data_IF_090033165375
#
_entry.id   IF_090033165375
#
_cell.length_a   1.000
_cell.length_b   1.000
_cell.length_c   1.000
_cell.angle_alpha   90.00
_cell.angle_beta   90.00
_cell.angle_gamma   90.00
#
_symmetry.space_group_name_H-M   'P 1'
#
loop_
_entity.id
_entity.type
_entity.pdbx_description
1 polymer ?
#
# COMPACT_ATOMS: atom_id res chain seq x y z
N UNK A 1 -74.39 5.41 10.27
CA UNK A 1 -73.60 3.97 10.23
C UNK A 1 -72.93 3.77 9.51
N UNK A 2 -71.86 4.76 9.48
CA UNK A 2 -70.37 4.17 8.18
C UNK A 2 -69.61 3.48 9.13
N UNK A 3 -68.72 3.03 8.73
CA UNK A 3 -67.70 1.95 8.89
C UNK A 3 -67.72 0.70 8.41
N UNK A 4 -67.98 -0.34 7.78
CA UNK A 4 -67.83 -1.54 7.69
C UNK A 4 -68.07 -1.68 6.00
N UNK A 5 -67.30 -0.60 5.37
CA UNK A 5 -67.25 -1.00 4.26
C UNK A 5 -65.86 -1.89 4.04
N UNK A 6 -65.72 -3.29 3.16
CA UNK A 6 -64.02 -4.44 3.35
C UNK A 6 -63.27 -3.39 2.87
N UNK A 7 -63.10 -2.49 1.58
CA UNK A 7 -62.39 -1.47 0.46
C UNK A 7 -62.13 -0.98 1.83
N UNK A 8 -62.80 0.13 2.74
CA UNK A 8 -62.45 1.35 2.81
C UNK A 8 -61.44 0.46 4.32
N UNK A 9 -61.72 -0.78 4.74
CA UNK A 9 -61.09 -1.01 5.85
C UNK A 9 -59.74 -1.50 5.41
N UNK A 10 -59.29 -2.27 3.94
CA UNK A 10 -58.02 -2.26 3.68
C UNK A 10 -57.39 -1.14 3.20
N UNK A 11 -58.11 -0.36 3.09
CA UNK A 11 -57.35 1.33 2.62
C UNK A 11 -56.81 1.58 4.16
N UNK A 12 -57.27 1.56 5.34
CA UNK A 12 -57.24 2.03 6.30
C UNK A 12 -55.89 1.01 6.69
N UNK A 13 -55.67 -0.37 6.44
CA UNK A 13 -54.71 -0.95 6.86
C UNK A 13 -53.42 -0.64 6.06
N UNK A 14 -53.81 -0.72 4.91
CA UNK A 14 -52.43 0.02 4.39
C UNK A 14 -51.87 1.40 4.26
N UNK A 15 -52.69 2.07 4.59
CA UNK A 15 -52.06 3.42 4.88
C UNK A 15 -51.96 3.34 6.26
N UNK A 16 -52.21 2.35 7.81
CA UNK A 16 -51.30 2.23 8.66
C UNK A 16 -50.03 1.90 8.15
N UNK A 17 -50.08 0.76 7.48
CA UNK A 17 -48.66 0.34 7.23
C UNK A 17 -47.86 0.99 6.10
N UNK A 18 -48.22 1.79 5.44
CA UNK A 18 -47.46 2.66 4.42
C UNK A 18 -46.69 3.75 5.72
N UNK A 19 -47.90 4.34 6.58
CA UNK A 19 -46.82 5.33 7.64
C UNK A 19 -46.18 4.76 8.59
N UNK A 20 -46.28 3.39 9.32
CA UNK A 20 -45.15 2.90 10.38
C UNK A 20 -43.91 2.51 9.13
N UNK A 21 -43.88 2.17 7.72
CA UNK A 21 -42.93 2.05 6.66
C UNK A 21 -41.84 3.81 6.36
N UNK A 22 -42.71 4.28 6.48
CA UNK A 22 -42.14 5.72 6.66
C UNK A 22 -41.40 6.00 8.05
N UNK A 23 -41.84 5.82 8.82
CA UNK A 23 -41.22 6.15 9.99
C UNK A 23 -39.82 5.46 9.97
N UNK A 24 -39.91 3.77 9.67
CA UNK A 24 -38.81 3.19 9.65
C UNK A 24 -37.82 3.23 9.04
N UNK A 25 -38.09 4.25 8.01
CA UNK A 25 -37.43 4.74 6.83
C UNK A 25 -36.68 6.10 7.22
N UNK A 26 -37.38 7.09 7.38
CA UNK A 26 -36.96 8.12 8.21
C UNK A 26 -35.60 8.34 9.38
N UNK A 27 -36.25 6.32 10.35
CA UNK A 27 -34.92 6.50 11.46
C UNK A 27 -33.75 6.03 10.55
N UNK A 28 -34.20 5.25 9.68
CA UNK A 28 -32.17 4.68 8.89
C UNK A 28 -32.38 5.97 8.02
N UNK A 29 -32.79 6.70 7.57
CA UNK A 29 -32.31 7.94 6.80
C UNK A 29 -31.69 8.85 8.01
N UNK A 30 -31.97 9.10 9.02
CA UNK A 30 -31.49 9.54 10.06
C UNK A 30 -30.04 9.10 10.72
N UNK A 31 -30.13 7.77 10.73
CA UNK A 31 -28.68 7.25 10.53
C UNK A 31 -27.84 7.07 9.43
N UNK A 32 -28.19 7.40 8.57
CA UNK A 32 -26.94 6.95 7.64
C UNK A 32 -26.43 8.50 7.37
N UNK A 33 -27.08 9.55 7.33
CA UNK A 33 -26.70 10.79 7.54
C UNK A 33 -25.79 11.22 8.78
N UNK A 34 -26.38 10.64 10.00
CA UNK A 34 -25.53 10.66 11.05
C UNK A 34 -23.70 9.96 10.74
N UNK A 35 -23.64 8.44 9.95
CA UNK A 35 -22.42 7.93 9.62
C UNK A 35 -21.92 8.32 8.66
N UNK A 36 -22.65 9.09 7.42
CA UNK A 36 -21.70 9.61 6.49
C UNK A 36 -21.21 10.99 7.32
N UNK A 37 -21.59 11.91 8.35
CA UNK A 37 -21.37 13.23 8.51
C UNK A 37 -20.13 12.60 9.27
N UNK A 38 -19.90 11.14 10.27
CA UNK A 38 -18.32 10.64 10.98
C UNK A 38 -17.87 10.23 10.15
N UNK A 39 -18.02 9.78 9.27
CA UNK A 39 -17.19 9.10 7.93
C UNK A 39 -16.13 10.45 7.20
N UNK A 40 -17.06 11.63 7.10
CA UNK A 40 -16.34 12.64 6.44
C UNK A 40 -15.68 13.58 7.59
N UNK A 41 -15.98 13.68 8.59
CA UNK A 41 -14.68 13.74 9.48
C UNK A 41 -13.53 13.23 9.65
N UNK A 42 -13.93 11.95 9.63
CA UNK A 42 -12.68 10.95 9.58
C UNK A 42 -11.76 10.98 8.70
N UNK A 43 -12.37 11.40 7.53
CA UNK A 43 -11.42 11.59 6.09
C UNK A 43 -10.99 13.22 6.05
N UNK A 44 -11.52 13.99 6.66
CA UNK A 44 -10.91 15.51 7.06
C UNK A 44 -9.38 15.57 7.80
N UNK A 45 -9.74 14.84 9.02
CA UNK A 45 -8.56 14.15 9.74
C UNK A 45 -7.28 13.62 9.17
N UNK A 46 -7.36 12.60 8.32
CA UNK A 46 -6.63 11.74 7.78
C UNK A 46 -6.16 12.88 6.55
N UNK A 47 -6.57 13.40 5.90
CA UNK A 47 -6.38 14.31 4.76
C UNK A 47 -5.37 15.55 5.53
N UNK A 48 -5.77 15.96 6.53
CA UNK A 48 -4.76 17.07 7.33
C UNK A 48 -3.67 16.21 7.79
N UNK A 49 -3.71 15.00 8.51
CA UNK A 49 -2.64 14.22 8.85
C UNK A 49 -1.34 13.77 7.44
N UNK A 50 -2.00 13.86 6.10
CA UNK A 50 -1.28 13.77 5.08
C UNK A 50 -0.42 14.58 4.65
N UNK A 51 -0.90 15.78 4.55
CA UNK A 51 -0.44 17.05 4.82
C UNK A 51 -0.04 17.48 5.34
N UNK A 52 0.42 17.38 7.13
CA UNK A 52 1.47 17.43 8.16
C UNK A 52 2.44 16.61 7.48
N UNK A 53 2.41 15.55 7.22
CA UNK A 53 3.25 14.10 7.06
C UNK A 53 3.91 14.59 6.00
N UNK A 54 3.23 14.83 4.48
CA UNK A 54 3.88 15.65 3.99
C UNK A 54 5.13 16.97 3.91
N UNK A 55 4.22 17.90 4.98
CA UNK A 55 5.56 19.00 5.25
C UNK A 55 6.48 18.33 6.06
N UNK A 56 6.28 17.13 6.70
CA UNK A 56 7.41 16.96 7.87
C UNK A 56 8.07 16.23 6.91
N UNK A 57 7.94 15.44 5.72
CA UNK A 57 8.64 15.22 4.91
C UNK A 57 9.58 16.04 4.08
N UNK A 58 9.35 17.31 3.51
CA UNK A 58 9.68 18.13 2.59
C UNK A 58 10.85 19.05 3.62
N UNK A 59 10.14 19.11 5.07
CA UNK A 59 11.01 20.10 5.96
C UNK A 59 12.37 19.18 6.81
N UNK A 60 12.02 17.59 6.28
CA UNK A 60 13.21 16.52 6.39
C UNK A 60 14.67 16.84 6.28
N UNK A 61 15.14 17.40 6.98
CA UNK A 61 16.52 17.41 6.81
C UNK A 61 17.59 16.26 7.02
N UNK A 62 17.35 15.47 6.84
CA UNK A 62 18.79 14.17 6.90
C UNK A 62 19.82 14.51 7.53
N UNK A 63 20.29 14.46 8.58
CA UNK A 63 21.55 14.49 9.37
C UNK A 63 22.58 13.71 8.34
N UNK A 64 23.65 13.85 7.47
CA UNK A 64 24.25 12.79 6.57
C UNK A 64 25.19 12.06 8.25
N UNK A 65 25.37 12.22 9.21
CA UNK A 65 25.74 11.17 10.69
C UNK A 65 24.78 10.13 11.21
N UNK A 66 23.62 10.88 10.91
CA UNK A 66 22.39 9.43 11.12
C UNK A 66 22.51 8.64 9.84
N UNK A 67 22.88 9.15 8.77
CA UNK A 67 22.37 8.11 7.52
C UNK A 67 23.70 7.24 8.06
N UNK A 68 23.37 6.11 8.28
CA UNK A 68 24.77 4.92 8.49
C UNK A 68 24.92 4.61 7.01
N UNK A 69 26.27 5.12 7.02
CA UNK A 69 27.11 5.07 5.75
C UNK A 69 27.35 4.15 5.64
N UNK A 70 27.03 3.32 4.48
CA UNK A 70 26.98 1.98 3.83
C UNK A 70 28.70 1.77 4.47
N UNK A 71 29.37 0.77 4.99
CA UNK A 71 30.54 0.68 5.60
C UNK A 71 31.72 0.82 4.83
N UNK A 72 32.54 1.47 4.76
CA UNK A 72 33.33 2.04 4.38
C UNK A 72 35.29 0.51 4.29
N UNK A 73 34.56 -0.60 5.15
CA UNK A 73 35.22 -1.79 5.16
C UNK A 73 34.57 -2.61 3.77
N UNK A 74 35.10 -2.95 2.66
CA UNK A 74 34.93 -3.97 1.77
C UNK A 74 35.17 -5.09 2.51
N UNK A 75 33.69 -5.78 2.16
CA UNK A 75 33.69 -7.17 2.89
C UNK A 75 34.86 -7.72 1.66
N UNK A 76 35.60 -8.40 2.72
CA UNK A 76 36.58 -9.50 1.65
C UNK A 76 36.19 -10.21 0.57
N UNK A 77 37.07 -9.95 -0.50
CA UNK A 77 36.61 -10.26 -1.20
C UNK A 77 36.38 -12.22 -1.25
N UNK A 78 34.96 -12.80 -1.93
CA UNK A 78 34.73 -14.29 -1.97
C UNK A 78 33.16 -14.29 -2.07
N UNK A 79 32.39 -13.29 -1.91
CA UNK A 79 30.81 -13.66 -1.25
C UNK A 79 30.35 -12.73 -2.33
N UNK A 80 29.83 -13.50 -3.35
CA UNK A 80 28.89 -12.88 -4.62
C UNK A 80 27.25 -12.47 -4.28
N UNK A 81 26.94 -12.06 -3.10
CA UNK A 81 26.15 -11.75 -2.26
C UNK A 81 25.11 -10.79 -2.41
N UNK A 82 26.38 -9.28 -3.01
CA UNK A 82 25.96 -8.05 -3.07
C UNK A 82 25.05 -8.01 -4.76
N UNK A 83 25.70 -8.52 -5.86
CA UNK A 83 25.42 -8.56 -7.36
C UNK A 83 23.76 -8.59 -7.13
N UNK A 84 23.08 -9.63 -6.54
CA UNK A 84 21.43 -9.63 -6.87
C UNK A 84 20.82 -8.87 -6.17
N UNK A 85 21.11 -7.92 -5.07
CA UNK A 85 20.79 -7.23 -4.18
C UNK A 85 20.70 -5.85 -4.72
N UNK A 86 21.86 -5.43 -5.81
CA UNK A 86 22.19 -4.56 -6.56
C UNK A 86 21.13 -4.59 -7.76
N UNK A 87 21.58 -5.13 -8.48
CA UNK A 87 19.69 -5.80 -9.19
C UNK A 87 19.01 -5.23 -9.01
N UNK A 88 18.00 -6.16 -7.90
CA UNK A 88 17.00 -6.04 -6.90
C UNK A 88 16.83 -4.36 -6.96
N UNK A 89 17.96 -3.29 -6.46
CA UNK A 89 17.21 -2.01 -6.22
C UNK A 89 17.70 -1.60 -7.15
N UNK A 90 18.20 -1.66 -8.25
CA UNK A 90 18.29 -0.71 -9.29
C UNK A 90 17.39 -0.90 -10.42
N UNK A 91 16.63 -2.15 -10.22
CA UNK A 91 14.54 -2.37 -10.65
C UNK A 91 13.98 -1.62 -10.29
N UNK A 92 13.77 -1.52 -9.03
CA UNK A 92 13.07 -0.96 -8.13
C UNK A 92 13.48 0.76 -8.40
N UNK A 93 14.35 1.23 -8.69
CA UNK A 93 14.55 2.42 -8.79
C UNK A 93 14.93 2.85 -10.23
N UNK A 94 14.78 1.84 -11.16
CA UNK A 94 14.09 2.74 -12.32
C UNK A 94 13.06 2.41 -13.49
N UNK A 95 12.20 1.33 -12.52
CA UNK A 95 10.76 1.49 -12.40
C UNK A 95 10.08 2.95 -11.87
N UNK A 96 10.92 3.16 -10.32
CA UNK A 96 9.26 3.76 -10.10
C UNK A 96 8.33 3.87 -9.59
N UNK A 97 7.65 2.76 -9.40
CA UNK A 97 6.35 2.76 -9.43
C UNK A 97 6.29 0.78 -8.14
N UNK A 98 5.42 1.08 -8.02
CA UNK A 98 4.60 -0.32 -6.85
C UNK A 98 4.90 -1.73 -7.66
N UNK A 99 5.76 -2.21 -7.38
CA UNK A 99 5.65 -4.05 -8.08
C UNK A 99 5.55 -5.07 -7.35
N UNK A 100 4.89 -6.08 -7.76
CA UNK A 100 4.53 -7.21 -7.34
C UNK A 100 5.86 -8.00 -7.17
N UNK A 101 6.16 -9.30 -6.12
CA UNK A 101 7.64 -9.98 -6.00
C UNK A 101 7.62 -10.54 -7.28
N UNK A 102 6.32 -11.12 -7.90
CA UNK A 102 6.41 -11.72 -9.10
C UNK A 102 6.91 -11.33 -10.04
N UNK A 103 6.20 -10.04 -10.41
CA UNK A 103 7.04 -8.82 -11.41
C UNK A 103 7.71 -8.70 -11.19
N UNK A 104 8.64 -8.49 -10.25
CA UNK A 104 9.81 -8.18 -10.09
C UNK A 104 10.64 -9.51 -10.49
N UNK A 105 10.23 -10.58 -10.40
CA UNK A 105 11.05 -11.84 -10.89
C UNK A 105 11.18 -11.80 -11.88
N UNK A 106 10.15 -11.76 -12.84
CA UNK A 106 10.07 -11.90 -14.21
C UNK A 106 10.79 -10.82 -15.02
N UNK A 107 10.68 -9.84 -14.46
CA UNK A 107 11.59 -8.64 -14.70
C UNK A 107 13.54 -8.70 -14.35
N UNK A 108 13.25 -9.42 -13.48
CA UNK A 108 15.32 -9.67 -13.19
C UNK A 108 15.47 -10.45 -13.96
N UNK A 109 14.61 -11.91 -14.29
CA UNK A 109 14.64 -13.03 -15.66
C UNK A 109 15.08 -12.36 -17.24
N UNK A 110 14.20 -11.18 -17.18
CA UNK A 110 14.24 -11.11 -18.17
C UNK A 110 15.22 -9.98 -18.77
N UNK A 111 15.62 -9.13 -17.97
CA UNK A 111 17.09 -8.40 -18.01
C UNK A 111 18.36 -9.47 -18.15
N UNK A 112 18.22 -10.99 -17.92
CA UNK A 112 19.45 -11.74 -17.94
C UNK A 112 20.45 -11.55 -18.06
N UNK A 113 20.98 -10.93 -16.76
CA UNK A 113 22.41 -10.15 -16.32
C UNK A 113 23.21 -11.86 -15.89
N UNK A 114 23.73 -12.22 -16.89
CA UNK A 114 25.08 -12.90 -16.48
C UNK A 114 25.63 -12.90 -15.11
N UNK A 115 25.50 -13.83 -14.05
CA UNK A 115 26.09 -13.06 -12.56
C UNK A 115 24.49 -13.37 -11.37
N UNK A 116 23.28 -12.81 -11.91
CA UNK A 116 22.24 -13.05 -11.32
C UNK A 116 21.97 -14.79 -11.18
N UNK A 117 22.90 -15.23 -9.81
CA UNK A 117 22.12 -17.01 -9.38
C UNK A 117 21.11 -16.91 -9.11
N UNK A 118 19.62 -16.87 -9.88
CA UNK A 118 18.43 -17.08 -9.50
C UNK A 118 18.18 -18.92 -8.91
N UNK A 119 17.97 -19.37 -8.30
CA UNK A 119 17.29 -20.37 -8.11
C UNK A 119 16.64 -21.02 -9.19
N UNK A 120 16.54 -22.10 -9.86
CA UNK A 120 16.52 -22.51 -10.63
C UNK A 120 14.57 -22.80 -10.71
N UNK A 121 14.29 -23.54 -9.43
CA UNK A 121 12.51 -23.40 -8.68
C UNK A 121 12.30 -22.17 -8.46
N UNK A 122 11.26 -21.64 -9.18
CA UNK A 122 10.06 -20.50 -8.96
C UNK A 122 10.02 -20.39 -7.71
N UNK A 123 9.81 -21.24 -6.65
CA UNK A 123 9.21 -20.63 -5.69
C UNK A 123 10.27 -20.60 -4.40
N UNK A 124 11.42 -20.65 -5.06
CA UNK A 124 12.96 -20.52 -3.81
C UNK A 124 13.45 -19.25 -4.91
N UNK A 125 13.24 -19.18 -6.18
CA UNK A 125 13.37 -17.62 -6.85
C UNK A 125 12.54 -16.78 -5.49
N UNK A 126 11.21 -16.93 -5.65
CA UNK A 126 10.49 -15.88 -5.08
C UNK A 126 10.78 -15.55 -3.99
N UNK A 127 11.03 -16.89 -2.68
CA UNK A 127 11.52 -16.57 -1.64
C UNK A 127 12.92 -15.81 -1.80
N UNK A 128 13.84 -15.97 -2.39
CA UNK A 128 14.46 -15.35 -2.05
C UNK A 128 14.69 -13.74 -2.74
N UNK A 129 14.03 -13.42 -3.74
CA UNK A 129 13.54 -11.57 -3.95
C UNK A 129 12.71 -11.35 -2.59
N UNK A 130 11.56 -11.96 -2.16
CA UNK A 130 11.02 -11.98 -0.78
C UNK A 130 12.03 -11.40 0.53
N UNK A 131 13.09 -12.34 1.03
CA UNK A 131 13.92 -11.87 1.61
C UNK A 131 14.54 -10.60 1.63
N UNK A 132 15.49 -10.43 0.12
CA UNK A 132 16.14 -9.30 0.06
C UNK A 132 15.06 -8.16 0.14
N UNK A 133 14.25 -8.49 -0.40
CA UNK A 133 13.07 -7.26 -0.22
C UNK A 133 12.82 -6.62 1.37
N UNK A 134 12.78 -7.86 2.31
CA UNK A 134 12.60 -7.32 3.59
C UNK A 134 13.56 -6.90 4.24
N UNK A 135 14.90 -7.08 3.64
CA UNK A 135 16.23 -6.45 4.22
C UNK A 135 16.21 -4.92 3.35
N UNK A 136 16.06 -4.76 2.16
CA UNK A 136 15.40 -3.49 2.03
C UNK A 136 15.18 -2.64 2.32
N UNK A 137 13.70 -3.26 3.09
CA UNK A 137 12.58 -2.43 3.79
C UNK A 137 13.11 -2.44 5.46
N UNK A 138 14.04 -2.81 5.75
CA UNK A 138 14.35 -2.87 6.97
C UNK A 138 15.58 -2.25 7.06
N UNK A 139 16.15 -1.59 6.28
CA UNK A 139 17.07 -0.58 6.00
C UNK A 139 16.40 0.89 5.57
N UNK A 140 14.71 0.95 5.31
CA UNK A 140 14.32 2.12 5.11
C UNK A 140 14.62 2.41 3.25
N UNK A 141 15.18 1.45 2.71
CA UNK A 141 15.18 1.64 1.09
C UNK A 141 14.29 1.27 0.20
N UNK A 142 12.76 0.54 0.69
CA UNK A 142 11.94 -0.09 -0.07
C UNK A 142 10.97 0.00 1.06
N UNK A 143 9.69 0.27 0.85
CA UNK A 143 8.55 0.33 1.39
C UNK A 143 7.31 -0.49 0.68
N UNK A 144 6.50 -1.54 2.01
CA UNK A 144 5.44 -2.19 1.36
C UNK A 144 3.72 -0.85 0.78
N UNK A 145 3.72 -0.98 -0.23
CA UNK A 145 3.07 0.41 -0.71
C UNK A 145 1.33 -0.76 -0.71
N UNK A 146 1.28 -1.84 -0.69
CA UNK A 146 -0.21 -2.19 -0.19
C UNK A 146 -0.50 -2.41 0.94
N UNK A 147 -1.56 -1.79 2.11
CA UNK A 147 -1.73 -1.53 3.32
C UNK A 147 -1.43 -2.99 4.14
N UNK A 148 -1.07 -3.88 3.94
CA UNK A 148 -0.68 -5.13 4.84
C UNK A 148 -2.02 -6.05 5.13
N UNK A 149 -3.35 -5.81 4.19
CA UNK A 149 -4.16 -6.96 4.61
C UNK A 149 -3.79 -8.58 4.54
N UNK A 150 -4.17 -8.94 4.82
CA UNK A 150 -4.17 -10.44 4.54
C UNK A 150 -4.79 -10.91 3.34
N UNK A 151 -3.77 -11.41 2.51
CA UNK A 151 -4.16 -12.13 1.16
C UNK A 151 -3.54 -11.09 -0.49
N UNK A 152 -3.52 -9.69 0.26
CA UNK A 152 -3.40 -8.70 -0.71
C UNK A 152 -2.03 -9.24 -1.15
N UNK A 153 -1.45 -9.06 -2.59
CA UNK A 153 -0.29 -8.97 -3.45
C UNK A 153 0.76 -8.29 -2.65
N UNK A 154 1.73 -8.88 -2.21
CA UNK A 154 3.17 -7.49 -1.79
C UNK A 154 3.51 -6.70 -2.75
N UNK A 155 3.56 -5.69 -2.79
CA UNK A 155 3.76 -4.96 -3.86
C UNK A 155 4.38 -3.53 -3.05
N UNK A 156 6.03 -2.95 -3.47
CA UNK A 156 6.73 -3.26 -3.26
C UNK A 156 7.50 -1.42 -3.90
N UNK A 157 7.75 -0.58 -2.84
CA UNK A 157 8.12 0.58 -3.57
C UNK A 157 9.05 1.35 -2.76
N UNK A 158 10.72 1.71 -4.05
CA UNK A 158 11.63 2.22 -4.31
C UNK A 158 11.07 3.54 -3.23
N UNK A 159 12.28 3.72 -2.42
CA UNK A 159 12.11 5.34 -1.70
C UNK A 159 13.12 5.54 -1.22
N UNK A 160 14.39 5.21 -1.56
CA UNK A 160 15.86 5.20 -1.03
C UNK A 160 16.13 6.79 -2.43
N UNK A 161 17.03 7.56 -2.37
CA UNK A 161 17.66 8.47 -3.08
C UNK A 161 17.95 7.87 -4.35
N UNK A 162 17.55 8.44 -5.57
CA UNK A 162 18.37 7.92 -6.86
C UNK A 162 20.00 8.04 -6.46
N UNK A 163 20.69 7.44 -7.09
CA UNK A 163 21.99 7.86 -7.15
C UNK A 163 21.96 9.04 -7.69
N UNK A 164 22.40 10.46 -7.68
CA UNK A 164 22.85 11.81 -8.54
C UNK A 164 24.07 11.01 -9.37
N UNK A 165 23.55 11.18 -10.85
CA UNK A 165 24.78 9.90 -11.73
C UNK A 165 26.14 11.53 -11.64
N UNK A 166 27.21 11.27 -10.14
CA UNK A 166 28.24 11.53 -10.50
C UNK A 166 28.98 10.53 -9.54
N UNK A 167 29.93 9.65 -10.11
CA UNK A 167 31.39 9.72 -10.54
C UNK A 167 31.81 8.85 -11.52
N UNK A 168 31.65 9.22 -12.96
CA UNK A 168 32.43 8.59 -13.83
C UNK A 168 33.90 9.34 -13.40
N UNK A 169 34.60 8.66 -12.72
CA UNK A 169 36.13 8.82 -12.76
C UNK A 169 36.93 7.69 -12.33
#
# INVERSE_FOLDING_TARGET
MANHHPKVAKLAKDLAYRKGEIQTLHARESALVAELAETRAQMQVAEKAVLELSKKIHDFHLNPDDIRTIRQIPRLDGIRHGVFRKALAQLLQLTGEPLGTAEILELLQAQNQAGLKLPTNHGDAMHRVARDLRVLRDRGWVIRADGGGAGAKATWLWIGEKPTGQESS
#
